data_IF_365912307846
#
_entry.id   IF_365912307846
#
_cell.length_a   1.000
_cell.length_b   1.000
_cell.length_c   1.000
_cell.angle_alpha   90.00
_cell.angle_beta   90.00
_cell.angle_gamma   90.00
#
_symmetry.space_group_name_H-M   'P 1'
#
loop_
_entity.id
_entity.type
_entity.pdbx_description
1 polymer ?
#
# COMPACT_ATOMS: atom_id res chain seq x y z
N UNK A 1 8.22 75.63 -15.37
CA UNK A 1 7.35 76.92 -16.15
C UNK A 1 6.71 77.06 -14.81
N UNK A 2 7.24 78.17 -14.10
CA UNK A 2 6.75 79.46 -13.68
C UNK A 2 5.40 79.77 -13.40
N UNK A 3 6.18 80.19 -12.04
CA UNK A 3 6.08 81.13 -11.36
C UNK A 3 4.30 81.93 -10.42
N UNK A 4 4.05 82.72 -9.65
CA UNK A 4 4.64 83.09 -8.06
C UNK A 4 3.59 83.79 -7.72
N UNK A 5 3.99 84.03 -6.10
CA UNK A 5 4.25 85.35 -5.57
C UNK A 5 3.05 86.07 -5.63
N UNK A 6 2.90 86.49 -3.90
CA UNK A 6 3.25 87.95 -3.92
C UNK A 6 2.33 87.72 -2.12
N UNK A 7 2.63 88.06 -0.98
CA UNK A 7 2.11 89.08 0.00
C UNK A 7 1.96 90.33 -0.37
N UNK A 8 1.76 91.42 0.13
CA UNK A 8 1.94 91.71 1.65
C UNK A 8 0.83 92.12 2.82
N UNK A 9 1.61 92.57 4.06
CA UNK A 9 1.56 93.58 5.16
C UNK A 9 0.52 94.21 5.20
N UNK A 10 0.00 94.45 6.89
CA UNK A 10 -0.57 95.89 7.06
C UNK A 10 -0.78 95.56 8.76
N UNK A 11 -0.06 95.72 9.60
CA UNK A 11 0.27 96.46 10.77
C UNK A 11 -0.16 97.87 11.23
N UNK A 12 0.02 98.27 12.34
CA UNK A 12 -0.90 98.50 13.09
C UNK A 12 -1.89 99.94 13.87
N UNK A 13 -2.16 100.10 15.28
CA UNK A 13 -1.45 100.81 16.40
C UNK A 13 -2.24 100.31 17.20
N UNK A 14 -1.60 100.91 18.33
CA UNK A 14 -1.89 100.33 20.10
C UNK A 14 -2.77 101.32 20.38
N UNK A 15 -2.82 101.42 21.60
CA UNK A 15 -2.98 102.08 23.39
C UNK A 15 -4.12 102.05 23.96
N UNK A 16 -4.31 101.52 25.01
CA UNK A 16 -5.04 102.18 26.19
C UNK A 16 -5.25 100.99 27.48
N UNK A 17 -3.99 101.73 28.22
CA UNK A 17 -3.57 101.38 29.38
C UNK A 17 -4.87 101.45 30.45
N UNK A 18 -4.54 100.67 31.47
CA UNK A 18 -5.66 101.21 32.95
C UNK A 18 -6.56 99.80 33.87
N UNK A 19 -6.22 99.44 34.65
CA UNK A 19 -6.70 98.97 35.51
C UNK A 19 -6.73 97.52 36.20
N UNK A 20 -6.04 97.50 37.28
CA UNK A 20 -5.79 96.52 38.20
C UNK A 20 -7.04 96.03 38.96
N UNK A 21 -7.45 94.87 39.19
CA UNK A 21 -7.54 93.82 40.71
C UNK A 21 -7.54 92.38 40.32
N UNK A 22 -6.36 92.16 40.93
CA UNK A 22 -6.49 90.50 41.38
C UNK A 22 -7.63 90.01 42.02
N UNK A 23 -8.39 89.18 41.28
CA UNK A 23 -9.11 88.19 42.25
C UNK A 23 -8.67 86.37 41.37
N UNK A 24 -8.05 86.09 43.03
CA UNK A 24 -7.49 84.46 42.83
C UNK A 24 -8.94 83.77 42.44
N UNK A 25 -9.71 83.30 41.24
CA UNK A 25 -10.46 82.47 40.80
C UNK A 25 -10.11 80.64 40.91
N UNK A 26 -9.56 80.14 42.11
CA UNK A 26 -9.38 79.12 42.34
C UNK A 26 -9.86 78.01 40.42
N UNK A 27 -8.82 77.45 40.03
CA UNK A 27 -9.15 76.46 39.51
C UNK A 27 -9.84 75.25 39.40
N UNK A 28 -10.69 75.13 39.13
CA UNK A 28 -11.82 74.10 39.21
C UNK A 28 -11.13 73.26 38.27
N UNK A 29 -10.68 72.03 38.13
CA UNK A 29 -10.08 70.78 37.73
C UNK A 29 -11.12 70.37 36.54
N UNK A 30 -11.67 70.77 36.15
CA UNK A 30 -12.75 69.73 35.15
C UNK A 30 -12.36 68.50 34.62
N UNK A 31 -12.15 67.83 35.61
CA UNK A 31 -12.02 65.84 35.24
C UNK A 31 -12.48 65.54 33.93
N UNK A 32 -11.88 64.97 32.77
CA UNK A 32 -12.69 64.71 32.01
C UNK A 32 -13.32 63.44 32.53
N UNK A 33 -14.12 63.35 32.25
CA UNK A 33 -15.22 62.24 32.59
C UNK A 33 -15.04 61.69 30.97
N UNK A 34 -13.92 60.89 31.22
CA UNK A 34 -13.75 59.40 29.99
C UNK A 34 -15.41 58.54 30.27
N UNK A 35 -15.86 59.52 29.14
CA UNK A 35 -17.09 58.89 28.55
C UNK A 35 -17.15 57.05 28.26
N UNK A 36 -16.96 56.28 29.37
CA UNK A 36 -17.42 54.65 28.83
C UNK A 36 -18.26 54.47 27.37
N UNK A 37 -17.52 54.21 26.78
CA UNK A 37 -18.52 54.19 25.37
C UNK A 37 -18.91 52.43 25.67
N UNK A 38 -20.41 52.69 25.54
CA UNK A 38 -21.91 51.75 25.63
C UNK A 38 -21.15 50.48 25.28
N UNK A 39 -20.87 49.28 25.82
CA UNK A 39 -20.55 48.25 25.60
C UNK A 39 -21.75 47.52 24.94
N UNK A 40 -21.62 47.69 23.11
CA UNK A 40 -23.34 47.01 22.51
C UNK A 40 -24.15 45.98 23.18
N UNK A 41 -25.35 46.17 23.47
CA UNK A 41 -25.71 45.41 24.25
C UNK A 41 -25.98 44.17 23.81
N UNK A 42 -25.05 42.69 25.00
CA UNK A 42 -24.78 41.57 24.21
C UNK A 42 -26.27 40.75 23.66
N UNK A 43 -26.24 40.51 22.71
CA UNK A 43 -27.99 40.42 22.53
C UNK A 43 -28.13 38.72 23.01
N UNK A 44 -28.55 38.59 24.27
CA UNK A 44 -28.45 37.08 24.96
C UNK A 44 -29.69 36.48 24.36
N UNK A 45 -30.71 37.19 23.69
CA UNK A 45 -31.72 35.88 22.71
C UNK A 45 -30.72 35.01 21.54
N UNK A 46 -30.00 36.08 20.82
CA UNK A 46 -28.97 35.11 20.10
C UNK A 46 -28.07 34.34 20.52
N UNK A 47 -27.36 34.82 21.53
CA UNK A 47 -26.84 33.90 22.72
C UNK A 47 -27.22 32.41 22.71
N UNK A 48 -28.01 32.73 23.52
CA UNK A 48 -29.21 31.43 23.88
C UNK A 48 -29.61 30.97 22.92
N UNK A 49 -30.22 31.85 21.67
CA UNK A 49 -30.77 30.58 20.33
C UNK A 49 -29.82 29.99 19.85
N UNK A 50 -28.46 30.41 19.68
CA UNK A 50 -27.60 29.59 19.20
C UNK A 50 -26.83 28.39 20.48
N UNK A 51 -26.56 28.99 21.43
CA UNK A 51 -26.38 27.56 22.48
C UNK A 51 -27.12 26.48 22.16
N UNK A 52 -28.39 27.00 22.27
CA UNK A 52 -29.78 25.50 22.23
C UNK A 52 -29.73 25.09 21.25
N UNK A 53 -29.51 25.72 20.20
CA UNK A 53 -29.37 25.03 18.30
C UNK A 53 -27.90 24.33 19.04
N UNK A 54 -27.46 24.80 18.92
CA UNK A 54 -25.69 23.69 19.13
C UNK A 54 -25.85 22.33 20.29
N UNK A 55 -26.37 22.51 21.53
CA UNK A 55 -27.16 21.87 21.92
C UNK A 55 -27.97 20.73 20.81
N UNK A 56 -28.89 21.55 20.93
CA UNK A 56 -29.86 20.59 20.30
C UNK A 56 -29.27 19.22 19.06
N UNK A 57 -28.51 20.38 18.09
CA UNK A 57 -27.66 19.45 17.28
C UNK A 57 -27.18 18.50 17.65
N UNK A 58 -26.14 18.77 18.45
CA UNK A 58 -25.07 17.67 19.43
C UNK A 58 -26.16 16.52 20.14
N UNK A 59 -27.42 16.58 20.79
CA UNK A 59 -28.00 15.47 20.93
C UNK A 59 -28.74 14.76 20.25
N UNK A 60 -29.08 15.50 18.89
CA UNK A 60 -29.53 14.72 18.02
C UNK A 60 -28.08 14.21 17.19
N UNK A 61 -26.98 14.38 16.83
CA UNK A 61 -25.87 13.25 16.69
C UNK A 61 -25.55 12.29 17.21
N UNK A 62 -25.71 12.77 18.95
CA UNK A 62 -25.32 11.60 20.09
C UNK A 62 -26.39 10.58 20.16
N UNK A 63 -28.08 11.16 19.97
CA UNK A 63 -28.78 10.19 19.90
C UNK A 63 -29.30 9.40 18.76
N UNK A 64 -28.67 9.89 17.49
CA UNK A 64 -28.95 9.47 16.04
C UNK A 64 -27.87 8.29 15.77
N UNK A 65 -26.46 8.53 16.47
CA UNK A 65 -25.65 7.79 16.41
C UNK A 65 -25.73 6.27 17.54
N UNK A 66 -26.14 6.63 18.57
CA UNK A 66 -26.55 5.77 19.44
C UNK A 66 -27.44 4.48 18.88
N UNK A 67 -28.41 5.48 18.08
CA UNK A 67 -29.60 4.82 17.45
C UNK A 67 -29.35 3.50 16.50
N UNK A 68 -27.87 4.28 15.49
CA UNK A 68 -27.60 3.58 14.94
C UNK A 68 -26.68 2.49 14.87
N UNK A 69 -25.73 2.49 16.27
CA UNK A 69 -25.50 1.46 16.53
C UNK A 69 -25.90 0.62 17.39
N UNK A 70 -27.46 0.51 18.03
CA UNK A 70 -28.03 -0.23 18.36
C UNK A 70 -29.67 -0.87 17.52
N UNK A 71 -29.67 -0.13 16.41
CA UNK A 71 -30.56 -0.49 15.69
C UNK A 71 -30.93 -1.79 14.96
N UNK A 72 -31.55 -2.97 15.24
CA UNK A 72 -31.48 -4.20 14.31
C UNK A 72 -31.76 -4.05 12.94
N UNK A 73 -31.76 -2.86 12.14
CA UNK A 73 -32.05 -2.57 10.79
C UNK A 73 -30.44 -2.70 10.33
N UNK A 74 -29.46 -2.48 11.04
CA UNK A 74 -28.22 -2.28 10.88
C UNK A 74 -27.63 -3.55 11.39
N UNK A 75 -27.97 -4.72 12.03
CA UNK A 75 -27.95 -6.27 12.04
C UNK A 75 -27.54 -6.68 10.93
N UNK A 76 -26.11 -7.23 10.57
CA UNK A 76 -25.90 -7.96 9.41
C UNK A 76 -26.59 -9.34 9.04
N UNK A 77 -27.39 -9.58 8.01
CA UNK A 77 -28.38 -10.21 7.74
C UNK A 77 -27.52 -11.26 6.28
N UNK A 78 -26.56 -10.57 5.85
CA UNK A 78 -26.08 -11.31 4.83
C UNK A 78 -24.48 -11.14 4.40
N UNK A 79 -23.58 -12.08 4.31
CA UNK A 79 -22.27 -11.07 4.01
C UNK A 79 -22.30 -12.07 2.34
N UNK A 80 -22.01 -11.42 0.94
CA UNK A 80 -21.50 -11.80 0.00
C UNK A 80 -20.54 -11.75 -0.51
N UNK A 81 -19.56 -13.05 -0.87
CA UNK A 81 -18.40 -13.53 -1.04
C UNK A 81 -18.49 -13.65 -2.36
N UNK A 82 -17.78 -12.81 -3.73
CA UNK A 82 -17.10 -12.44 -4.80
C UNK A 82 -15.85 -12.68 -5.09
N UNK A 83 -15.50 -13.58 -6.46
CA UNK A 83 -13.91 -13.62 -6.58
C UNK A 83 -13.63 -14.99 -6.25
N UNK A 84 -14.05 -15.96 -5.06
CA UNK A 84 -13.39 -17.08 -4.50
C UNK A 84 -13.74 -17.85 -5.75
N UNK A 85 -12.99 -18.77 -6.02
CA UNK A 85 -12.83 -19.87 -6.95
C UNK A 85 -11.87 -21.33 -6.59
N UNK A 86 -11.18 -20.43 -5.78
CA UNK A 86 -10.23 -22.21 -5.03
C UNK A 86 -10.70 -22.10 -3.89
N UNK A 87 -10.70 -21.17 -3.17
CA UNK A 87 -11.04 -20.70 -1.94
C UNK A 87 -12.35 -20.89 -1.37
N UNK A 88 -12.64 -22.03 -0.71
CA UNK A 88 -14.27 -22.28 0.04
C UNK A 88 -14.66 -20.69 0.68
N UNK A 89 -15.90 -20.19 -0.08
CA UNK A 89 -16.29 -19.03 0.68
C UNK A 89 -16.51 -19.10 2.15
N UNK A 90 -16.87 -20.55 2.47
CA UNK A 90 -16.95 -20.27 3.98
C UNK A 90 -15.47 -20.18 5.07
N UNK A 91 -14.29 -20.29 4.63
CA UNK A 91 -13.12 -19.92 4.99
C UNK A 91 -12.56 -19.04 5.13
N UNK A 92 -13.60 -18.36 4.24
CA UNK A 92 -13.45 -16.76 3.59
C UNK A 92 -14.24 -16.15 4.88
N UNK A 93 -15.54 -16.18 5.06
CA UNK A 93 -16.35 -15.60 6.16
C UNK A 93 -15.49 -16.39 7.27
N UNK A 94 -15.04 -17.53 7.67
CA UNK A 94 -14.73 -17.81 8.97
C UNK A 94 -13.32 -16.54 8.96
N UNK A 95 -12.23 -16.51 8.40
CA UNK A 95 -11.54 -15.36 8.17
C UNK A 95 -11.64 -14.07 8.23
N UNK A 96 -12.71 -13.91 7.99
CA UNK A 96 -13.49 -12.73 8.16
C UNK A 96 -13.56 -12.34 9.45
N UNK A 97 -14.51 -12.93 10.06
CA UNK A 97 -14.69 -12.69 11.62
C UNK A 97 -15.53 -12.09 11.76
N UNK A 98 -16.74 -12.20 10.71
CA UNK A 98 -18.08 -11.15 10.98
C UNK A 98 -18.90 -11.90 11.24
N UNK A 99 -19.77 -11.29 12.74
CA UNK A 99 -20.61 -12.46 13.15
C UNK A 99 -21.75 -12.01 12.58
N UNK A 100 -22.35 -12.82 12.07
CA UNK A 100 -24.00 -12.74 11.81
C UNK A 100 -25.06 -12.10 13.03
N UNK A 101 -25.56 -11.07 12.90
CA UNK A 101 -26.18 -9.81 13.88
C UNK A 101 -25.57 -9.07 14.19
N UNK A 102 -24.40 -8.96 14.11
CA UNK A 102 -23.19 -7.88 14.77
C UNK A 102 -23.68 -6.69 13.82
N UNK A 103 -23.84 -5.08 14.19
CA UNK A 103 -24.18 -4.41 14.11
C UNK A 103 -22.76 -3.67 12.86
N UNK A 104 -23.34 -3.53 11.48
CA UNK A 104 -22.75 -3.03 10.26
C UNK A 104 -21.91 -1.68 11.13
N UNK A 105 -22.47 -1.15 11.26
CA UNK A 105 -21.08 -0.06 11.74
C UNK A 105 -20.12 -0.59 12.61
N UNK A 106 -20.29 -1.33 13.31
CA UNK A 106 -19.11 -1.56 14.04
C UNK A 106 -17.66 -2.70 13.64
N UNK A 107 -17.94 -3.23 12.44
CA UNK A 107 -17.20 -4.01 11.26
C UNK A 107 -16.36 -2.90 10.62
N UNK A 108 -15.05 -3.02 11.29
CA UNK A 108 -13.93 -2.37 10.46
C UNK A 108 -13.76 -3.18 9.20
N UNK A 109 -14.16 -2.20 7.95
CA UNK A 109 -13.32 -3.20 7.08
C UNK A 109 -12.34 -3.29 6.46
N UNK A 110 -11.35 -2.19 7.40
CA UNK A 110 -10.00 -2.61 6.82
C UNK A 110 -9.44 -3.55 7.58
N UNK A 111 -10.16 -3.54 8.85
CA UNK A 111 -9.43 -4.95 9.77
C UNK A 111 -10.02 -6.25 9.16
N UNK A 112 -11.45 -6.31 8.38
CA UNK A 112 -11.39 -7.66 7.72
C UNK A 112 -10.64 -7.86 6.51
N UNK A 113 -10.51 -6.62 5.68
CA UNK A 113 -9.44 -6.69 4.90
C UNK A 113 -8.16 -6.87 5.22
N UNK A 114 -7.54 -6.79 5.89
CA UNK A 114 -6.14 -7.54 6.55
C UNK A 114 -6.25 -8.56 6.82
N UNK A 115 -7.36 -9.47 7.46
CA UNK A 115 -7.15 -10.89 8.49
C UNK A 115 -7.62 -11.88 6.83
N UNK A 116 -8.21 -11.34 5.96
CA UNK A 116 -8.37 -12.35 4.48
C UNK A 116 -7.35 -12.05 3.40
N UNK A 117 -6.62 -10.64 4.00
CA UNK A 117 -5.26 -10.60 3.40
C UNK A 117 -4.29 -11.33 4.03
N UNK A 118 -4.18 -12.15 5.16
CA UNK A 118 -3.03 -12.81 5.71
C UNK A 118 -3.63 -14.52 4.98
N UNK A 119 -4.37 -14.85 4.82
CA UNK A 119 -4.58 -15.61 4.36
C UNK A 119 -3.35 -16.17 3.04
N UNK A 120 -2.57 -17.21 2.60
CA UNK A 120 -1.76 -17.59 1.58
C UNK A 120 -2.53 -17.02 -0.07
N UNK A 121 -3.59 -17.67 0.18
CA UNK A 121 -3.92 -17.87 -1.01
C UNK A 121 -4.82 -16.76 -1.73
N UNK A 122 -4.97 -15.69 -0.85
CA UNK A 122 -5.46 -14.45 -0.92
C UNK A 122 -4.34 -13.45 -1.32
N UNK A 123 -4.65 -12.73 -2.74
CA UNK A 123 -3.63 -11.53 -2.69
C UNK A 123 -4.25 -10.25 -2.55
N UNK A 124 -5.64 -9.75 -2.67
CA UNK A 124 -6.20 -8.71 -2.40
C UNK A 124 -7.29 -9.26 -1.85
N UNK A 125 -8.08 -8.54 -1.05
CA UNK A 125 -9.30 -8.48 -0.51
C UNK A 125 -9.77 -6.75 -0.42
N UNK A 126 -11.48 -6.85 -1.09
CA UNK A 126 -12.08 -5.60 -1.34
C UNK A 126 -12.95 -5.70 -0.25
N UNK A 127 -13.71 -4.95 1.20
CA UNK A 127 -14.76 -5.25 1.80
C UNK A 127 -15.75 -3.84 2.08
N UNK A 128 -16.70 -4.12 1.43
CA UNK A 128 -17.82 -2.67 1.53
C UNK A 128 -18.52 -2.78 2.05
N UNK A 129 -19.43 -2.05 3.09
CA UNK A 129 -20.68 -2.18 3.86
C UNK A 129 -22.10 -2.01 2.87
N UNK A 130 -22.79 -2.85 2.66
CA UNK A 130 -23.81 -2.16 1.81
C UNK A 130 -25.09 -2.24 2.61
N UNK A 131 -25.31 -0.96 2.73
CA UNK A 131 -26.92 -0.51 3.63
C UNK A 131 -28.15 -1.43 3.10
N UNK A 132 -28.47 -1.43 4.06
CA UNK A 132 -28.93 -1.07 5.61
C UNK A 132 -27.96 -2.67 6.47
N UNK A 133 -27.47 -4.04 6.01
CA UNK A 133 -27.79 -5.22 6.40
C UNK A 133 -26.68 -5.87 5.53
N UNK A 134 -26.17 -5.84 4.95
CA UNK A 134 -25.25 -6.60 3.94
C UNK A 134 -23.56 -6.25 3.96
N UNK A 135 -22.80 -7.02 4.00
CA UNK A 135 -21.25 -6.97 3.72
C UNK A 135 -20.69 -7.63 2.52
N UNK A 136 -20.46 -6.76 1.34
CA UNK A 136 -19.99 -7.35 0.16
C UNK A 136 -18.05 -7.76 0.31
N UNK A 137 -17.59 -8.76 0.26
CA UNK A 137 -16.16 -9.31 0.03
C UNK A 137 -16.25 -9.32 -1.13
N UNK A 138 -15.49 -8.60 -1.75
CA UNK A 138 -14.60 -8.95 -3.09
C UNK A 138 -12.96 -9.93 -3.02
N UNK A 139 -12.87 -10.49 -3.24
CA UNK A 139 -11.19 -11.00 -3.55
C UNK A 139 -10.61 -11.42 -4.70
N UNK A 140 -9.04 -11.38 -4.79
CA UNK A 140 -8.46 -11.58 -5.60
C UNK A 140 -7.79 -12.64 -5.60
N UNK A 141 -7.78 -13.87 -5.54
CA UNK A 141 -7.31 -15.17 -5.39
C UNK A 141 -5.49 -14.96 -5.67
N UNK A 142 -4.56 -15.60 -5.40
CA UNK A 142 -3.59 -15.96 -5.71
C UNK A 142 -3.37 -16.75 -6.95
N UNK A 143 -2.70 -16.51 -7.66
CA UNK A 143 -2.59 -18.02 -8.84
C UNK A 143 -1.05 -18.39 -9.16
N UNK A 144 -0.94 -19.74 -8.93
CA UNK A 144 0.35 -20.39 -8.73
C UNK A 144 1.11 -20.44 -10.08
N UNK A 145 2.33 -20.21 -9.67
CA UNK A 145 3.14 -20.09 -11.12
C UNK A 145 4.34 -21.01 -11.28
N UNK A 146 5.06 -20.90 -10.34
CA UNK A 146 5.49 -22.43 -10.08
C UNK A 146 6.16 -23.33 -8.45
N UNK A 147 6.96 -24.64 -9.08
CA UNK A 147 7.00 -24.99 -7.29
C UNK A 147 8.14 -24.64 -7.17
N UNK A 148 8.13 -24.73 -5.43
CA UNK A 148 9.47 -24.80 -4.97
C UNK A 148 9.68 -26.30 -4.35
N UNK A 149 11.19 -26.70 -4.30
CA UNK A 149 11.22 -28.01 -3.62
C UNK A 149 12.17 -27.59 -2.40
N UNK A 150 11.67 -27.95 -0.93
CA UNK A 150 12.14 -27.99 0.00
C UNK A 150 11.70 -29.01 1.06
N UNK A 151 12.23 -29.48 1.35
CA UNK A 151 12.12 -31.01 1.62
C UNK A 151 10.79 -31.61 0.95
N UNK A 152 9.51 -30.48 0.92
CA UNK A 152 8.37 -31.14 0.05
C UNK A 152 8.01 -29.69 -0.79
N UNK A 153 6.99 -30.27 -1.91
CA UNK A 153 6.62 -29.10 -3.08
C UNK A 153 5.71 -28.65 -2.17
N UNK A 154 5.78 -27.24 -2.27
CA UNK A 154 5.08 -25.53 -2.19
C UNK A 154 4.79 -24.83 -3.64
N UNK A 155 3.61 -24.87 -3.88
CA UNK A 155 3.31 -23.62 -4.97
C UNK A 155 3.56 -22.33 -4.51
N UNK A 156 4.26 -21.36 -6.06
CA UNK A 156 4.12 -19.96 -4.84
C UNK A 156 3.97 -19.32 -6.15
N UNK A 157 3.47 -18.10 -5.95
CA UNK A 157 3.19 -17.21 -6.95
C UNK A 157 3.94 -16.33 -7.86
N UNK A 158 3.62 -15.46 -9.00
CA UNK A 158 4.47 -15.02 -9.00
C UNK A 158 5.22 -13.61 -8.62
N UNK A 159 4.61 -13.57 -7.13
CA UNK A 159 5.42 -12.73 -6.17
C UNK A 159 6.63 -12.85 -5.53
N UNK A 160 6.41 -14.50 -5.60
CA UNK A 160 7.39 -15.31 -4.34
C UNK A 160 6.65 -15.94 -3.46
N UNK A 161 5.20 -15.40 -3.31
CA UNK A 161 5.06 -16.24 -1.86
C UNK A 161 4.55 -17.92 -2.20
N UNK A 162 4.36 -18.58 -0.83
CA UNK A 162 4.60 -19.35 -0.66
C UNK A 162 2.67 -19.87 -0.39
N UNK A 163 1.95 -20.39 -1.49
CA UNK A 163 0.66 -20.65 -1.31
C UNK A 163 0.15 -21.90 -0.81
N UNK A 164 1.48 -23.00 -0.40
CA UNK A 164 1.02 -23.91 0.33
C UNK A 164 1.56 -25.24 -0.53
N UNK A 165 0.57 -26.25 0.53
CA UNK A 165 2.09 -28.05 -0.01
C UNK A 165 0.97 -27.81 -1.53
N UNK A 166 1.85 -28.81 -2.47
CA UNK A 166 1.14 -29.42 -3.53
C UNK A 166 0.29 -30.78 -2.51
N UNK A 167 -1.07 -30.64 -2.95
CA UNK A 167 -1.60 -31.70 -2.95
C UNK A 167 -2.11 -32.69 -4.38
N UNK A 168 -1.79 -31.49 -5.32
CA UNK A 168 -1.87 -32.77 -6.50
C UNK A 168 -1.08 -33.15 -7.61
N UNK A 169 -0.45 -33.52 -8.36
CA UNK A 169 0.67 -33.50 -9.07
C UNK A 169 0.39 -33.21 -10.48
N UNK A 170 0.32 -31.79 -10.25
CA UNK A 170 0.06 -30.85 -11.63
C UNK A 170 1.54 -30.63 -11.81
N UNK A 171 2.21 -30.69 -13.31
CA UNK A 171 3.25 -30.44 -13.38
C UNK A 171 3.13 -28.89 -13.76
N UNK A 172 4.08 -28.06 -12.90
CA UNK A 172 4.32 -26.71 -14.12
C UNK A 172 4.82 -26.68 -15.30
N UNK A 173 4.57 -25.73 -16.37
CA UNK A 173 4.75 -26.07 -17.70
C UNK A 173 6.06 -24.97 -16.97
N UNK A 174 6.53 -24.68 -16.16
CA UNK A 174 7.70 -23.99 -15.90
C UNK A 174 9.09 -24.05 -14.89
N UNK A 175 10.13 -24.07 -14.87
CA UNK A 175 11.28 -25.32 -13.80
C UNK A 175 10.64 -24.92 -12.39
N UNK A 176 11.24 -25.85 -12.11
CA UNK A 176 10.79 -26.02 -10.48
C UNK A 176 11.93 -25.39 -9.54
N UNK A 177 11.88 -24.81 -8.66
CA UNK A 177 12.93 -23.81 -8.07
C UNK A 177 13.73 -24.61 -6.87
N UNK A 178 14.74 -24.72 -6.47
CA UNK A 178 15.45 -25.83 -5.66
C UNK A 178 16.37 -24.82 -4.54
N UNK A 179 16.64 -25.57 -3.57
CA UNK A 179 18.47 -24.69 -3.10
C UNK A 179 18.00 -23.69 -1.84
N UNK A 180 16.31 -23.71 -1.46
CA UNK A 180 16.02 -22.69 -0.94
C UNK A 180 15.72 -23.33 0.30
N UNK A 181 15.76 -23.14 2.17
CA UNK A 181 15.58 -23.42 3.33
C UNK A 181 14.07 -23.94 3.75
N UNK A 182 13.89 -24.59 4.69
CA UNK A 182 12.77 -24.55 4.73
C UNK A 182 12.37 -23.40 5.68
N UNK A 183 13.44 -23.07 6.48
CA UNK A 183 12.87 -21.64 7.38
C UNK A 183 12.59 -20.05 6.46
N UNK A 184 12.97 -20.53 5.44
CA UNK A 184 13.05 -19.23 4.17
C UNK A 184 11.36 -19.89 3.48
N UNK A 185 11.20 -20.88 3.55
CA UNK A 185 9.83 -20.80 3.16
C UNK A 185 8.70 -20.44 3.43
N UNK A 186 8.96 -20.56 5.13
CA UNK A 186 8.09 -19.83 6.48
C UNK A 186 7.95 -18.58 6.00
N UNK A 187 9.00 -17.82 6.23
CA UNK A 187 9.03 -16.55 5.86
C UNK A 187 8.75 -15.86 4.82
N UNK A 188 8.37 -16.62 3.60
CA UNK A 188 7.72 -16.31 2.45
C UNK A 188 6.56 -16.69 2.06
N UNK A 189 5.62 -16.99 3.35
CA UNK A 189 4.47 -17.39 3.61
C UNK A 189 3.91 -15.30 3.37
N UNK A 190 4.68 -14.61 4.16
CA UNK A 190 4.53 -13.39 4.60
C UNK A 190 5.03 -12.23 3.44
N UNK A 191 6.36 -12.95 2.86
CA UNK A 191 7.52 -11.57 2.64
C UNK A 191 8.07 -12.60 1.31
N UNK A 192 8.27 -12.51 0.09
CA UNK A 192 8.97 -12.94 -0.65
C UNK A 192 10.41 -12.76 -0.36
N UNK A 193 11.20 -14.01 -0.38
CA UNK A 193 12.84 -14.14 -0.04
C UNK A 193 13.23 -13.45 -1.40
N UNK A 194 14.48 -12.76 -1.19
CA UNK A 194 15.23 -12.57 -2.36
C UNK A 194 15.66 -13.98 -3.32
N UNK A 195 15.73 -14.91 -3.22
CA UNK A 195 16.51 -15.92 -3.68
C UNK A 195 15.33 -16.33 -4.73
N UNK A 196 14.32 -16.57 -4.07
CA UNK A 196 12.98 -17.04 -4.81
C UNK A 196 12.65 -15.38 -5.77
N UNK A 197 12.38 -14.59 -5.73
CA UNK A 197 12.68 -13.59 -6.37
C UNK A 197 13.23 -13.54 -7.54
N UNK A 198 14.73 -13.72 -7.79
CA UNK A 198 15.70 -13.94 -8.66
C UNK A 198 15.10 -14.77 -9.59
N UNK A 199 14.93 -16.20 -8.81
CA UNK A 199 14.33 -17.18 -9.42
C UNK A 199 13.63 -17.19 -10.56
N UNK A 200 12.19 -16.00 -9.89
CA UNK A 200 10.94 -16.19 -10.63
C UNK A 200 11.54 -15.41 -11.63
N UNK A 201 12.66 -14.01 -11.60
CA UNK A 201 12.70 -13.07 -12.45
C UNK A 201 13.19 -13.94 -13.75
N UNK A 202 14.24 -14.77 -13.29
CA UNK A 202 14.77 -15.36 -14.45
C UNK A 202 14.16 -17.06 -15.34
N UNK A 203 12.90 -17.13 -14.17
CA UNK A 203 11.41 -18.16 -14.97
C UNK A 203 10.92 -16.94 -16.44
N UNK A 204 10.44 -15.74 -15.70
CA UNK A 204 9.99 -15.05 -16.99
C UNK A 204 10.99 -14.47 -18.33
N UNK A 205 12.38 -14.14 -17.70
CA UNK A 205 13.40 -14.34 -18.48
C UNK A 205 13.72 -15.35 -19.61
N UNK A 206 13.33 -17.01 -19.08
CA UNK A 206 13.23 -17.49 -19.66
C UNK A 206 11.74 -17.64 -21.05
N UNK A 207 10.68 -17.28 -20.51
CA UNK A 207 9.55 -17.22 -20.55
C UNK A 207 9.33 -16.04 -21.77
N UNK A 208 10.33 -14.92 -21.62
CA UNK A 208 10.31 -13.65 -22.66
C UNK A 208 10.97 -14.58 -23.90
N UNK A 209 12.24 -15.03 -23.95
CA UNK A 209 13.09 -15.61 -25.22
C UNK A 209 11.89 -16.33 -25.99
N UNK A 210 11.05 -16.70 -25.86
CA UNK A 210 10.00 -17.25 -26.66
C UNK A 210 10.64 -18.18 -27.25
N UNK A 211 11.22 -18.91 -26.84
CA UNK A 211 11.81 -20.38 -27.31
C UNK A 211 11.27 -21.50 -26.72
N UNK A 212 11.93 -22.45 -26.94
CA UNK A 212 11.41 -23.80 -26.01
C UNK A 212 12.37 -24.30 -24.77
N UNK A 213 13.10 -22.88 -24.82
CA UNK A 213 13.98 -22.83 -23.09
C UNK A 213 13.47 -23.09 -22.37
N UNK A 214 12.51 -22.67 -21.68
CA UNK A 214 11.69 -23.15 -20.56
C UNK A 214 11.24 -24.14 -20.60
N UNK A 215 10.71 -24.60 -21.22
CA UNK A 215 9.82 -26.39 -21.54
C UNK A 215 11.27 -27.23 -21.33
N UNK A 216 12.53 -26.81 -21.73
CA UNK A 216 13.88 -27.91 -21.59
C UNK A 216 14.82 -27.73 -20.38
N UNK A 217 14.35 -26.49 -19.54
CA UNK A 217 14.73 -26.62 -18.09
C UNK A 217 13.94 -27.19 -17.15
N UNK A 218 14.04 -27.84 -16.26
CA UNK A 218 13.20 -28.82 -15.10
C UNK A 218 13.23 -28.07 -13.90
N UNK A 219 14.47 -27.76 -13.83
CA UNK A 219 15.13 -26.99 -12.18
C UNK A 219 15.77 -25.80 -12.35
N UNK A 220 15.93 -25.00 -11.38
CA UNK A 220 16.55 -23.99 -11.03
C UNK A 220 16.71 -23.84 -9.44
N UNK A 221 18.83 -24.03 -9.73
CA UNK A 221 19.08 -24.56 -8.09
C UNK A 221 19.14 -23.03 -7.79
N UNK A 222 19.17 -22.42 -6.55
CA UNK A 222 19.15 -21.08 -6.00
C UNK A 222 20.27 -21.15 -5.05
N UNK A 223 20.40 -22.60 -4.63
CA UNK A 223 21.68 -22.97 -3.34
C UNK A 223 23.21 -22.27 -3.60
N UNK A 224 23.56 -21.88 -4.40
CA UNK A 224 25.20 -21.33 -4.68
C UNK A 224 25.53 -19.68 -4.47
N UNK A 225 26.24 -19.88 -4.05
CA UNK A 225 26.58 -18.17 -3.92
C UNK A 225 27.34 -17.63 -5.42
N UNK A 226 27.59 -18.44 -6.07
CA UNK A 226 27.90 -18.24 -7.62
C UNK A 226 26.86 -17.59 -9.14
N UNK A 227 25.57 -18.01 -8.01
CA UNK A 227 24.75 -17.65 -9.22
C UNK A 227 23.57 -19.12 -9.86
N UNK A 228 22.58 -19.11 -9.81
CA UNK A 228 21.83 -20.00 -10.37
C UNK A 228 22.55 -20.69 -11.14
N UNK A 229 22.22 -22.31 -10.99
CA UNK A 229 22.50 -23.60 -11.69
C UNK A 229 21.18 -24.14 -12.36
N UNK A 230 21.25 -23.85 -13.64
CA UNK A 230 19.94 -24.64 -14.44
C UNK A 230 19.84 -26.15 -14.68
N UNK A 231 19.09 -27.14 -14.36
CA UNK A 231 19.21 -28.55 -14.99
C UNK A 231 18.58 -29.00 -16.03
N UNK A 232 18.10 -29.43 -17.14
CA UNK A 232 17.49 -29.53 -18.51
C UNK A 232 17.02 -30.67 -18.27
N UNK A 233 15.78 -31.10 -19.08
CA UNK A 233 15.18 -32.30 -18.55
C UNK A 233 16.06 -33.24 -18.93
N UNK A 234 17.35 -32.91 -19.64
CA UNK A 234 18.41 -34.26 -20.23
C UNK A 234 19.12 -34.45 -19.34
N UNK A 235 19.47 -33.27 -18.40
CA UNK A 235 20.32 -33.99 -17.19
C UNK A 235 21.58 -32.81 -17.08
N UNK A 236 21.65 -32.12 -18.36
CA UNK A 236 22.56 -30.90 -18.36
C UNK A 236 22.63 -29.92 -17.15
N UNK A 237 23.66 -29.96 -16.69
CA UNK A 237 23.88 -28.77 -15.43
C UNK A 237 24.71 -27.56 -16.52
N UNK A 238 23.81 -26.27 -15.97
CA UNK A 238 24.13 -24.78 -16.91
C UNK A 238 24.02 -24.07 -15.90
N UNK A 239 25.54 -23.13 -15.48
CA UNK A 239 25.95 -22.32 -14.75
C UNK A 239 25.69 -20.88 -14.82
N UNK A 240 24.42 -20.72 -14.84
CA UNK A 240 24.34 -18.92 -15.36
C UNK A 240 25.29 -17.60 -14.82
N UNK A 241 25.87 -18.13 -13.25
CA UNK A 241 26.43 -16.78 -12.81
C UNK A 241 25.25 -15.58 -12.19
N UNK A 242 25.64 -14.87 -11.46
CA UNK A 242 24.86 -13.68 -10.95
C UNK A 242 24.27 -12.28 -11.92
N UNK A 243 24.84 -12.26 -13.05
CA UNK A 243 24.69 -10.95 -14.21
C UNK A 243 24.47 -11.79 -15.32
N UNK A 244 23.57 -10.29 -16.11
CA UNK A 244 23.40 -10.11 -17.14
C UNK A 244 22.62 -11.42 -17.92
N UNK A 245 21.45 -12.39 -16.94
CA UNK A 245 20.72 -13.42 -17.72
C UNK A 245 20.29 -13.70 -19.14
N UNK A 246 19.80 -12.12 -19.36
CA UNK A 246 19.52 -12.10 -20.83
C UNK A 246 19.83 -12.52 -21.70
N UNK A 247 21.06 -12.08 -21.89
CA UNK A 247 22.54 -12.67 -22.60
C UNK A 247 22.65 -13.49 -22.73
N UNK A 248 23.18 -14.41 -21.54
CA UNK A 248 23.55 -15.78 -21.24
C UNK A 248 22.42 -16.37 -21.34
N UNK A 249 21.02 -16.57 -21.23
CA UNK A 249 20.28 -17.36 -21.94
C UNK A 249 20.01 -17.28 -23.14
N UNK A 250 20.00 -16.46 -24.02
CA UNK A 250 20.18 -16.11 -25.55
C UNK A 250 21.32 -17.03 -26.12
N UNK A 251 22.57 -16.88 -25.58
CA UNK A 251 23.63 -17.72 -25.62
C UNK A 251 23.88 -18.98 -25.34
N UNK A 252 22.71 -19.71 -24.80
CA UNK A 252 22.49 -20.96 -24.13
C UNK A 252 21.69 -21.79 -25.18
N UNK A 253 20.66 -20.82 -25.69
CA UNK A 253 19.73 -21.69 -26.76
C UNK A 253 21.00 -22.40 -28.19
N UNK A 254 21.26 -21.38 -28.04
CA UNK A 254 22.46 -21.35 -29.62
C UNK A 254 23.08 -22.56 -29.11
N UNK A 255 23.75 -22.51 -28.09
CA UNK A 255 25.30 -23.62 -27.42
C UNK A 255 24.12 -24.97 -27.41
N UNK A 256 22.71 -25.32 -26.64
CA UNK A 256 22.19 -26.32 -26.57
C UNK A 256 21.63 -27.43 -28.45
N UNK A 257 21.23 -25.69 -28.93
CA UNK A 257 21.14 -26.25 -30.53
C UNK A 257 22.27 -27.14 -31.12
N UNK A 258 23.26 -27.05 -30.76
CA UNK A 258 24.80 -27.27 -31.26
C UNK A 258 25.05 -28.95 -30.31
N UNK A 259 25.05 -28.74 -29.35
CA UNK A 259 25.51 -30.06 -28.26
C UNK A 259 24.34 -30.95 -27.97
N UNK A 260 23.41 -30.71 -28.74
CA UNK A 260 22.20 -31.95 -28.72
C UNK A 260 22.83 -32.96 -29.36
N UNK A 261 23.66 -33.42 -30.14
CA UNK A 261 24.32 -34.29 -31.17
C UNK A 261 25.45 -34.81 -29.63
N UNK A 262 26.35 -34.09 -28.72
CA UNK A 262 27.30 -34.41 -28.61
C UNK A 262 27.07 -34.89 -26.76
N UNK A 263 28.05 -35.64 -26.04
CA UNK A 263 27.81 -36.63 -24.60
C UNK A 263 28.28 -34.82 -23.75
N UNK A 264 27.37 -33.72 -23.55
CA UNK A 264 27.74 -32.70 -22.68
C UNK A 264 27.16 -32.79 -21.99
N UNK A 265 27.75 -32.43 -20.45
CA UNK A 265 26.97 -32.75 -19.03
C UNK A 265 26.94 -31.75 -18.41
N UNK A 266 27.47 -30.96 -18.60
CA UNK A 266 27.47 -29.03 -18.57
C UNK A 266 27.80 -28.22 -19.07
N UNK A 267 27.80 -26.94 -18.83
CA UNK A 267 27.54 -25.91 -19.63
C UNK A 267 27.89 -24.31 -18.42
N UNK A 268 29.17 -23.65 -18.97
CA UNK A 268 29.62 -23.05 -17.70
C UNK A 268 28.98 -21.58 -18.78
N UNK A 269 28.39 -21.12 -18.41
CA UNK A 269 27.90 -19.18 -18.92
C UNK A 269 28.70 -18.20 -18.23
N UNK A 270 29.44 -18.29 -17.12
CA UNK A 270 29.72 -17.33 -16.12
C UNK A 270 30.82 -16.40 -16.63
N UNK A 271 31.71 -16.69 -17.77
CA UNK A 271 32.58 -16.34 -18.79
C UNK A 271 31.98 -15.58 -19.72
N UNK A 272 32.30 -13.96 -19.69
CA UNK A 272 31.52 -12.69 -20.74
C UNK A 272 32.05 -13.67 -22.14
N UNK A 273 33.05 -14.10 -22.75
CA UNK A 273 33.39 -14.43 -24.25
C UNK A 273 33.48 -15.42 -24.67
N UNK A 274 33.58 -16.52 -23.61
CA UNK A 274 33.75 -18.21 -23.80
C UNK A 274 32.21 -18.78 -22.99
N UNK A 275 32.29 -19.90 -23.64
CA UNK A 275 31.53 -21.14 -23.41
C UNK A 275 32.07 -22.07 -22.67
N UNK A 276 32.25 -22.87 -21.84
CA UNK A 276 32.71 -23.90 -21.13
C UNK A 276 32.06 -25.17 -21.36
N UNK A 277 32.23 -26.03 -21.83
CA UNK A 277 31.51 -27.35 -21.77
C UNK A 277 32.49 -28.61 -20.91
N UNK A 278 31.36 -29.42 -20.22
CA UNK A 278 32.06 -30.09 -19.84
C UNK A 278 31.67 -31.19 -19.92
N UNK A 279 32.47 -32.06 -20.72
CA UNK A 279 32.11 -33.09 -21.33
C UNK A 279 31.91 -34.84 -20.26
N UNK A 280 31.16 -35.53 -20.38
CA UNK A 280 30.91 -36.85 -19.76
C UNK A 280 32.31 -38.11 -19.76
N UNK A 281 33.19 -38.19 -19.00
CA UNK A 281 33.89 -39.00 -19.09
C UNK A 281 33.24 -40.40 -19.13
N UNK A 282 33.30 -41.00 -20.47
CA UNK A 282 33.59 -42.91 -20.61
C UNK A 282 34.35 -43.46 -19.36
#
# INVERSE_FOLDING_TARGET
MSKGLISPRGRPPALGDMGQHSVAVAGQRVGRVRRRRPTPPVRWRWVLGATTLTVAVAACLVFGGHWALTSPRFAVTAVEVRGASRVPPERILEASGIVHGENLWRIDPHQVQRRLEELPEIRRADVVRELPNRVSIVVEERRPFTLVHAGRLHWLDEEGRVLGEEGRAVVPEVPVISGLSEDELVSMRTTPGPRARAAITLIRALLRTGSTLASEISEIDMSRSEGPVLYTLDGVEVRLGTEEWEERLARLEGVLAQVATEDVRGVDLRFRDQVVLRRGTR
#
